data_IF_587206701666
#
_entry.id   IF_587206701666
#
_cell.length_a   1.000
_cell.length_b   1.000
_cell.length_c   1.000
_cell.angle_alpha   90.00
_cell.angle_beta   90.00
_cell.angle_gamma   90.00
#
_symmetry.space_group_name_H-M   'P 1'
#
loop_
_entity.id
_entity.type
_entity.pdbx_description
1 polymer ?
#
# COMPACT_ATOMS: atom_id res chain seq x y z
N UNK A 1 -6.51 -16.33 -15.27
CA UNK A 1 -5.35 -15.05 -15.12
C UNK A 1 -5.46 -14.41 -13.41
N UNK A 2 -4.60 -14.58 -12.70
CA UNK A 2 -4.50 -13.60 -11.27
C UNK A 2 -3.45 -12.49 -11.39
N UNK A 3 -3.85 -11.57 -10.79
CA UNK A 3 -2.53 -10.23 -10.98
C UNK A 3 -2.35 -9.71 -8.93
N UNK A 4 -0.96 -10.03 -8.79
CA UNK A 4 -0.83 -9.42 -7.58
C UNK A 4 0.04 -8.72 -7.71
N UNK A 5 -0.21 -7.08 -6.66
CA UNK A 5 0.58 -6.49 -6.80
C UNK A 5 0.96 -5.95 -5.38
N UNK A 6 2.44 -5.88 -5.08
CA UNK A 6 2.84 -4.99 -4.15
C UNK A 6 3.91 -3.58 -4.22
N UNK A 7 3.06 -2.91 -4.35
CA UNK A 7 3.37 -1.21 -4.77
C UNK A 7 4.27 -0.95 -2.72
N UNK A 8 5.61 -0.13 -3.54
CA UNK A 8 6.49 0.56 -2.32
C UNK A 8 5.03 1.34 -1.83
N UNK A 9 5.68 1.63 -0.37
CA UNK A 9 4.61 2.13 0.31
C UNK A 9 4.88 3.97 0.63
N UNK A 10 4.71 4.05 -0.83
CA UNK A 10 4.94 5.79 -0.72
C UNK A 10 6.42 5.69 -0.83
N UNK A 11 7.28 6.73 -0.15
CA UNK A 11 8.51 7.33 -0.17
C UNK A 11 9.21 6.88 1.24
N UNK A 12 8.81 5.67 1.79
CA UNK A 12 9.70 4.78 2.75
C UNK A 12 10.55 4.28 2.59
N UNK A 13 10.91 3.59 1.47
CA UNK A 13 11.97 3.05 1.19
C UNK A 13 12.74 3.20 -0.84
N UNK A 14 13.61 3.87 -0.94
CA UNK A 14 13.46 4.65 -2.02
C UNK A 14 14.43 3.22 -3.24
N UNK A 15 13.55 2.79 -3.68
CA UNK A 15 13.76 1.53 -5.10
C UNK A 15 15.06 1.76 -5.73
N UNK A 16 14.81 2.94 -6.55
CA UNK A 16 16.12 3.10 -7.68
C UNK A 16 15.93 4.54 -7.95
N UNK A 17 16.99 5.08 -8.77
CA UNK A 17 17.09 6.67 -9.31
C UNK A 17 16.30 6.78 -10.29
N UNK A 18 15.09 5.98 -10.63
CA UNK A 18 14.59 5.74 -11.94
C UNK A 18 13.49 6.99 -11.49
N UNK A 19 12.80 7.91 -12.35
CA UNK A 19 11.90 8.88 -12.67
C UNK A 19 10.42 8.19 -12.48
N UNK A 20 10.44 7.00 -12.87
CA UNK A 20 9.29 6.52 -13.05
C UNK A 20 8.47 5.43 -11.99
N UNK A 21 9.71 5.62 -10.72
CA UNK A 21 10.04 4.66 -9.60
C UNK A 21 8.65 5.42 -8.68
N UNK A 22 7.52 4.87 -8.52
CA UNK A 22 6.78 4.84 -7.44
C UNK A 22 7.09 5.76 -5.88
N UNK A 23 8.30 4.99 -5.81
CA UNK A 23 9.06 5.37 -4.27
C UNK A 23 9.48 6.80 -4.43
N UNK A 24 9.75 7.19 -5.85
CA UNK A 24 10.16 8.83 -5.92
C UNK A 24 8.76 9.71 -6.36
N UNK A 25 8.04 9.37 -5.73
CA UNK A 25 6.55 10.51 -5.72
C UNK A 25 7.44 11.47 -4.45
N UNK A 26 6.86 13.01 -5.04
CA UNK A 26 7.30 13.64 -3.83
C UNK A 26 6.08 14.25 -2.79
N UNK A 27 5.05 14.10 -3.62
CA UNK A 27 3.64 14.19 -2.43
C UNK A 27 2.84 12.89 -2.98
N UNK A 28 1.88 12.60 -2.05
CA UNK A 28 1.31 11.60 -2.05
C UNK A 28 0.27 11.30 -2.79
N UNK A 29 -0.50 12.89 -3.52
CA UNK A 29 -0.90 12.64 -4.80
C UNK A 29 -0.56 12.38 -6.18
N UNK A 30 0.86 13.02 -6.39
CA UNK A 30 1.66 11.83 -7.42
C UNK A 30 2.29 10.58 -7.18
N UNK A 31 1.97 10.15 -5.79
CA UNK A 31 2.20 8.20 -5.83
C UNK A 31 0.64 7.94 -5.84
N UNK A 32 -0.37 8.17 -5.60
CA UNK A 32 -1.42 7.92 -6.29
C UNK A 32 -1.89 8.00 -7.36
N UNK A 33 -1.41 8.78 -8.41
CA UNK A 33 -2.05 9.16 -9.83
C UNK A 33 -1.08 8.34 -10.50
N UNK A 34 0.16 7.96 -9.89
CA UNK A 34 1.29 7.04 -10.58
C UNK A 34 0.93 5.66 -10.30
N UNK A 35 0.08 5.38 -8.70
CA UNK A 35 -0.56 4.07 -8.75
C UNK A 35 -1.57 3.97 -9.98
N UNK A 36 -2.28 4.90 -9.65
CA UNK A 36 -3.58 4.59 -10.35
C UNK A 36 -3.30 4.24 -12.18
N UNK A 37 -2.20 4.52 -12.67
CA UNK A 37 -1.47 4.35 -13.92
C UNK A 37 -1.11 2.95 -13.99
N UNK A 38 -0.51 2.49 -13.13
CA UNK A 38 -0.50 1.15 -13.01
C UNK A 38 -1.76 0.41 -13.17
N UNK A 39 -2.89 0.79 -12.40
CA UNK A 39 -3.40 0.07 -12.30
C UNK A 39 -4.33 -0.04 -13.41
N UNK A 40 -4.27 0.96 -14.09
CA UNK A 40 -4.89 1.42 -15.53
C UNK A 40 -3.90 0.17 -16.65
N UNK A 41 -3.10 0.19 -16.35
CA UNK A 41 -2.38 -0.99 -17.31
C UNK A 41 -2.48 -2.43 -16.85
N UNK A 42 -2.59 -2.39 -15.90
CA UNK A 42 -3.06 -3.98 -15.54
C UNK A 42 -4.63 -4.26 -16.27
N UNK A 43 -5.37 -3.06 -16.23
CA UNK A 43 -6.73 -3.23 -16.22
C UNK A 43 -6.61 -3.58 -18.08
N UNK A 44 -5.48 -3.05 -18.57
CA UNK A 44 -5.66 -3.91 -20.01
C UNK A 44 -5.51 -4.99 -20.51
N UNK A 45 -4.78 -5.78 -19.55
CA UNK A 45 -4.14 -7.26 -19.74
C UNK A 45 -5.34 -8.31 -19.11
N UNK A 46 -5.60 -8.08 -17.82
CA UNK A 46 -6.79 -8.87 -16.81
C UNK A 46 -8.15 -8.71 -17.29
N UNK A 47 -8.35 -10.25 -17.54
CA UNK A 47 -9.65 -10.32 -18.51
C UNK A 47 -10.59 -9.67 -17.25
N UNK A 48 -11.97 -9.75 -17.89
CA UNK A 48 -12.95 -9.68 -17.60
C UNK A 48 -13.26 -10.95 -16.29
N UNK A 49 -14.06 -10.50 -15.27
CA UNK A 49 -14.17 -11.50 -14.60
C UNK A 49 -12.75 -12.52 -13.56
N UNK A 50 -11.75 -11.59 -13.92
CA UNK A 50 -10.68 -12.28 -13.18
C UNK A 50 -10.22 -11.42 -11.65
N UNK A 51 -9.30 -11.61 -10.88
CA UNK A 51 -8.94 -10.90 -9.85
C UNK A 51 -7.67 -10.50 -9.79
N UNK A 52 -7.46 -9.29 -9.03
CA UNK A 52 -6.39 -8.60 -8.55
C UNK A 52 -6.51 -8.58 -7.21
N UNK A 53 -5.28 -8.84 -6.53
CA UNK A 53 -4.84 -8.98 -5.31
C UNK A 53 -4.19 -7.49 -5.06
N UNK A 54 -3.70 -6.99 -4.11
CA UNK A 54 -3.18 -5.64 -3.89
C UNK A 54 -2.20 -5.29 -2.64
N UNK A 55 -1.34 -5.55 -2.26
CA UNK A 55 -0.70 -5.39 -0.67
C UNK A 55 -0.17 -4.46 -0.47
N UNK A 56 -0.81 -3.79 0.56
CA UNK A 56 -0.13 -2.68 0.94
C UNK A 56 -0.42 -2.44 2.22
N UNK A 57 0.49 -1.56 2.80
CA UNK A 57 0.11 -1.53 4.64
C UNK A 57 -0.09 0.65 4.74
N UNK A 58 -0.01 0.81 5.88
CA UNK A 58 -0.34 2.04 6.11
C UNK A 58 0.88 2.78 6.37
N UNK A 59 1.01 4.07 6.33
CA UNK A 59 2.03 4.95 6.59
C UNK A 59 2.28 5.76 7.61
N UNK A 60 3.03 6.23 8.64
CA UNK A 60 2.69 7.05 9.83
C UNK A 60 4.04 7.95 9.66
N UNK A 61 3.70 9.70 9.15
CA UNK A 61 4.31 10.53 8.82
C UNK A 61 3.81 11.62 9.42
N UNK A 62 4.75 12.32 9.88
CA UNK A 62 4.82 14.09 10.58
C UNK A 62 3.37 14.12 11.90
N UNK A 63 3.71 13.00 12.80
CA UNK A 63 2.56 13.08 13.80
C UNK A 63 1.02 12.31 13.11
N UNK A 64 1.28 12.07 12.37
CA UNK A 64 -0.30 11.34 11.22
C UNK A 64 -0.33 10.17 10.74
N UNK A 65 -1.33 9.66 11.09
CA UNK A 65 -1.43 7.97 10.40
C UNK A 65 -1.94 8.49 9.04
N UNK A 66 -1.09 7.95 7.69
CA UNK A 66 -1.97 8.24 6.58
C UNK A 66 -1.79 6.50 6.32
N UNK A 67 -3.78 6.46 5.71
CA UNK A 67 -4.05 5.35 5.59
C UNK A 67 -3.84 5.00 4.30
N UNK A 68 -2.69 4.88 4.13
CA UNK A 68 -2.27 4.79 2.69
C UNK A 68 -2.81 3.79 1.61
N UNK A 69 -3.05 2.02 2.18
CA UNK A 69 -3.94 0.93 1.86
C UNK A 69 -5.06 1.24 1.45
N UNK A 70 -5.73 1.97 2.52
CA UNK A 70 -7.10 2.29 2.01
C UNK A 70 -7.43 3.66 0.61
N UNK A 71 -6.51 4.21 0.73
CA UNK A 71 -6.07 5.57 -0.65
C UNK A 71 -5.57 4.49 -1.86
N UNK A 72 -4.72 3.54 -1.78
CA UNK A 72 -4.83 2.83 -2.54
C UNK A 72 -5.88 2.00 -3.10
N UNK A 73 -6.47 1.02 -2.09
CA UNK A 73 -7.59 0.74 -2.33
C UNK A 73 -8.68 1.86 -3.19
N UNK A 74 -9.03 2.53 -2.96
CA UNK A 74 -9.87 3.33 -3.67
C UNK A 74 -9.62 4.31 -5.07
N UNK A 75 -8.57 4.15 -5.53
CA UNK A 75 -7.59 3.84 -6.92
C UNK A 75 -8.63 2.99 -7.80
N UNK A 76 -8.63 1.61 -7.02
CA UNK A 76 -9.19 0.34 -7.53
C UNK A 76 -10.60 0.55 -7.86
N UNK A 77 -11.10 1.00 -6.96
CA UNK A 77 -12.36 1.54 -6.53
C UNK A 77 -13.12 2.66 -7.55
N UNK A 78 -12.10 3.43 -8.04
CA UNK A 78 -13.02 4.70 -8.75
C UNK A 78 -12.45 4.07 -10.41
N UNK A 79 -11.82 3.19 -10.39
CA UNK A 79 -11.55 2.03 -11.72
C UNK A 79 -12.77 1.15 -11.92
N UNK A 80 -13.89 0.86 -11.20
CA UNK A 80 -14.46 0.07 -11.52
C UNK A 80 -14.21 -1.22 -10.83
N UNK A 81 -13.18 -1.18 -10.29
CA UNK A 81 -13.11 -2.69 -9.36
C UNK A 81 -13.82 -3.18 -8.68
N UNK A 82 -14.46 -4.22 -8.20
CA UNK A 82 -15.19 -4.63 -6.99
C UNK A 82 -14.49 -5.07 -5.95
N UNK A 83 -14.24 -4.47 -5.08
CA UNK A 83 -13.37 -5.02 -3.58
C UNK A 83 -14.85 -6.29 -2.95
N UNK A 84 -13.76 -7.69 -3.45
CA UNK A 84 -14.10 -8.76 -2.30
C UNK A 84 -13.68 -8.97 -1.03
N UNK A 85 -12.59 -8.60 -0.44
CA UNK A 85 -12.23 -9.11 0.46
C UNK A 85 -11.14 -7.76 0.88
N UNK A 86 -10.83 -7.88 2.35
CA UNK A 86 -9.81 -7.21 3.01
C UNK A 86 -9.20 -8.03 3.93
N UNK A 87 -8.03 -8.43 3.41
CA UNK A 87 -7.29 -9.03 4.52
C UNK A 87 -6.26 -9.07 5.43
N UNK A 88 -6.18 -9.13 6.34
CA UNK A 88 -5.35 -7.99 7.38
C UNK A 88 -4.22 -9.39 7.48
N UNK A 89 -2.76 -8.70 7.23
CA UNK A 89 -2.02 -9.88 7.72
C UNK A 89 -1.14 -9.62 8.87
N UNK A 90 -1.06 -9.77 9.80
CA UNK A 90 -0.06 -9.60 11.03
C UNK A 90 1.52 -10.04 10.66
N UNK A 91 1.85 -9.42 11.08
CA UNK A 91 3.69 -9.27 11.11
C UNK A 91 3.67 -10.10 12.59
N UNK A 92 4.59 -11.32 12.51
CA UNK A 92 5.35 -12.01 13.99
C UNK A 92 6.82 -10.92 14.05
N UNK A 93 7.07 -11.10 14.76
CA UNK A 93 8.41 -10.64 15.08
C UNK A 93 9.20 -10.83 14.11
N UNK A 94 9.53 -9.66 13.20
CA UNK A 94 10.64 -9.35 12.73
C UNK A 94 12.30 -9.79 13.34
N UNK A 95 13.09 -10.46 12.56
CA UNK A 95 14.87 -10.33 13.05
C UNK A 95 15.07 -8.87 13.13
N UNK A 96 14.83 -7.71 11.55
CA UNK A 96 15.16 -6.63 11.51
C UNK A 96 14.38 -5.51 12.24
N UNK A 97 13.09 -5.64 13.01
CA UNK A 97 12.90 -4.84 13.80
C UNK A 97 12.55 -5.00 15.12
N UNK A 98 13.33 -6.09 15.68
CA UNK A 98 13.57 -6.98 17.25
C UNK A 98 14.56 -5.99 18.07
N UNK A 99 15.14 -5.74 17.74
CA UNK A 99 16.31 -4.36 18.17
C UNK A 99 16.13 -2.62 17.80
N UNK A 100 14.70 -2.67 17.68
CA UNK A 100 14.45 -0.92 17.24
C UNK A 100 12.63 -1.29 17.72
N UNK A 101 12.38 -1.80 18.19
CA UNK A 101 10.98 -1.91 19.30
C UNK A 101 10.99 -1.12 20.28
N UNK A 102 11.80 -0.95 21.15
CA UNK A 102 11.90 0.15 22.22
C UNK A 102 12.08 1.48 21.61
N UNK A 103 13.11 1.82 20.44
CA UNK A 103 12.62 3.38 20.00
C UNK A 103 11.14 3.27 19.52
N UNK A 104 10.71 2.59 19.06
CA UNK A 104 9.59 2.62 18.22
C UNK A 104 8.39 2.67 19.00
N UNK A 105 8.35 2.29 20.24
CA UNK A 105 7.47 2.38 21.35
C UNK A 105 7.69 3.46 21.71
N UNK A 106 8.90 4.26 22.25
CA UNK A 106 8.90 5.37 23.02
C UNK A 106 8.72 6.45 21.98
N UNK A 107 8.46 6.66 20.64
CA UNK A 107 8.50 7.19 19.69
C UNK A 107 6.76 7.07 19.64
N UNK A 108 5.96 6.17 19.58
CA UNK A 108 4.79 6.48 20.00
C UNK A 108 3.95 6.74 21.22
N UNK A 109 4.88 6.77 22.09
CA UNK A 109 4.59 7.19 23.40
C UNK A 109 4.74 8.90 23.39
N UNK A 110 5.80 9.42 22.53
CA UNK A 110 5.68 10.89 22.82
C UNK A 110 5.06 11.28 21.58
N UNK A 111 4.70 10.89 20.39
CA UNK A 111 3.99 11.27 19.32
C UNK A 111 2.49 10.89 19.19
N UNK A 112 1.96 9.94 20.05
CA UNK A 112 0.83 9.75 20.43
C UNK A 112 0.02 8.70 19.29
N UNK A 113 0.58 8.03 19.00
CA UNK A 113 0.12 7.09 17.82
C UNK A 113 0.42 5.60 18.34
N UNK A 114 0.00 4.51 17.96
CA UNK A 114 0.21 2.87 17.82
C UNK A 114 0.64 2.48 16.79
N UNK A 115 1.88 1.37 17.01
CA UNK A 115 2.83 1.49 16.42
C UNK A 115 1.95 0.21 15.25
N UNK A 116 1.98 -0.01 14.20
CA UNK A 116 1.94 -1.18 12.97
C UNK A 116 2.25 -2.28 13.03
N UNK A 117 1.73 -3.30 13.49
CA UNK A 117 2.46 -4.80 13.33
C UNK A 117 1.53 -5.36 11.94
N UNK A 118 0.83 -5.12 11.04
CA UNK A 118 0.09 -5.50 10.01
C UNK A 118 0.16 -4.66 8.22
N UNK A 119 -0.58 -5.75 7.47
CA UNK A 119 -0.84 -4.65 6.31
C UNK A 119 -1.66 -5.20 5.86
N UNK A 120 -2.57 -5.02 4.67
CA UNK A 120 -3.60 -5.42 4.36
C UNK A 120 -3.37 -5.92 2.77
N UNK A 121 -3.93 -7.05 2.46
CA UNK A 121 -4.30 -7.40 1.28
C UNK A 121 -5.78 -6.97 0.80
N UNK A 122 -5.96 -6.43 -0.25
CA UNK A 122 -7.38 -6.24 -0.90
C UNK A 122 -7.45 -6.86 -2.55
N UNK A 123 -8.34 -7.92 -2.19
CA UNK A 123 -9.06 -8.33 -3.46
C UNK A 123 -9.63 -7.74 -3.82
N UNK A 124 -9.72 -7.49 -5.15
CA UNK A 124 -10.31 -6.96 -6.63
C UNK A 124 -11.07 -7.86 -6.98
N UNK A 125 -11.82 -7.97 -8.17
CA UNK A 125 -12.78 -8.35 -9.20
C UNK A 125 -12.91 -7.50 -10.25
N UNK A 126 -12.01 -8.05 -11.54
CA UNK A 126 -12.49 -6.34 -13.03
C UNK A 126 -13.74 -7.17 -13.11
N UNK A 127 -14.80 -6.35 -13.68
CA UNK A 127 -16.32 -6.04 -13.54
C UNK A 127 -17.23 -6.24 -14.65
N UNK A 128 -16.04 -5.08 -15.33
CA UNK A 128 -16.23 -3.99 -16.69
C UNK A 128 -14.81 -4.54 -18.02
#
# INVERSE_FOLDING_TARGET
QFVIMHPPYWDIIKFSDNINDLSNSHTLNEFLDSFGMVIDNTTKYLEKNRYCACVIGDKYANSQVIPLGFYCMNQFLERGFLLKAILVKNFGETKGKSNQQGIWRYRAITNDFYIFKHEYIFIFKKVK
#
